data_IF_722221496449
#
_entry.id   IF_722221496449
#
_cell.length_a   1.000
_cell.length_b   1.000
_cell.length_c   1.000
_cell.angle_alpha   90.00
_cell.angle_beta   90.00
_cell.angle_gamma   90.00
#
_symmetry.space_group_name_H-M   'P 1'
#
loop_
_entity.id
_entity.type
_entity.pdbx_description
1 polymer ?
#
# COMPACT_ATOMS: atom_id res chain seq x y z
N UNK A 1 -7.78 24.03 1.77
CA UNK A 1 -7.41 24.57 3.58
C UNK A 1 -6.03 23.88 3.19
N UNK A 2 -4.65 24.48 2.44
CA UNK A 2 -3.74 23.54 2.14
C UNK A 2 -2.87 23.73 3.37
N UNK A 3 -2.79 22.77 4.19
CA UNK A 3 -1.95 22.77 5.53
C UNK A 3 -0.18 22.94 5.14
N UNK A 4 0.51 24.21 5.21
CA UNK A 4 1.77 24.10 5.31
C UNK A 4 2.58 23.39 5.36
N UNK A 5 3.65 22.09 4.68
CA UNK A 5 4.61 21.07 5.22
C UNK A 5 5.48 21.84 6.00
N UNK A 6 5.75 20.89 7.43
CA UNK A 6 6.61 20.69 8.69
C UNK A 6 7.95 21.25 7.77
N UNK A 7 8.91 22.09 9.17
CA UNK A 7 10.09 22.17 8.21
C UNK A 7 10.85 20.83 8.16
N UNK A 8 10.68 19.43 8.86
CA UNK A 8 11.10 18.47 8.79
C UNK A 8 11.12 17.94 7.55
N UNK A 9 9.72 17.62 7.45
CA UNK A 9 9.05 17.37 6.27
C UNK A 9 9.88 17.69 4.77
N UNK A 10 9.82 19.08 4.70
CA UNK A 10 10.46 19.89 3.40
C UNK A 10 11.88 18.77 3.70
N UNK A 11 13.03 18.99 4.79
CA UNK A 11 14.07 18.81 4.93
C UNK A 11 14.28 16.95 4.64
N UNK A 12 13.52 16.53 4.92
CA UNK A 12 13.52 14.65 4.44
C UNK A 12 13.40 14.89 3.01
N UNK A 13 12.41 16.08 2.34
CA UNK A 13 11.81 15.50 0.92
C UNK A 13 13.06 16.00 0.11
N UNK A 14 13.60 17.35 0.45
CA UNK A 14 14.74 17.04 -0.16
C UNK A 14 16.11 16.53 -0.07
N UNK A 15 16.16 15.87 0.93
CA UNK A 15 16.94 14.81 0.78
C UNK A 15 17.21 14.02 0.26
N UNK A 16 16.00 13.38 0.72
CA UNK A 16 15.33 11.78 -0.10
C UNK A 16 15.44 11.99 -2.02
N UNK A 17 15.06 13.33 -2.14
CA UNK A 17 14.90 13.93 -3.70
C UNK A 17 16.12 13.90 -4.68
N UNK A 18 17.25 14.02 -3.96
CA UNK A 18 18.70 14.32 -4.05
C UNK A 18 19.26 12.47 -4.15
N UNK A 19 18.56 11.77 -3.80
CA UNK A 19 18.90 9.70 -3.56
C UNK A 19 19.21 9.58 -5.29
N UNK A 20 20.59 8.82 -5.38
CA UNK A 20 20.43 8.25 -6.97
C UNK A 20 19.47 6.48 -7.11
N UNK A 21 18.82 6.03 -8.06
CA UNK A 21 18.87 4.80 -7.75
C UNK A 21 19.18 3.98 -7.11
N UNK A 22 18.77 3.37 -6.30
CA UNK A 22 19.80 2.15 -5.63
C UNK A 22 20.20 2.75 -4.48
N UNK A 23 20.26 3.87 -4.22
CA UNK A 23 20.97 4.52 -2.79
C UNK A 23 20.20 4.42 -1.90
N UNK A 24 20.76 3.35 -0.97
CA UNK A 24 20.47 3.54 0.55
C UNK A 24 20.35 4.79 1.71
N UNK A 25 19.67 5.42 2.28
CA UNK A 25 19.68 6.32 2.73
C UNK A 25 19.44 5.77 3.79
N UNK A 26 19.95 6.28 5.54
CA UNK A 26 20.00 5.16 6.47
C UNK A 26 19.00 6.36 7.43
N UNK A 27 18.44 5.97 8.44
CA UNK A 27 17.66 6.71 9.46
C UNK A 27 18.58 7.32 10.19
N UNK A 28 19.66 7.16 10.31
CA UNK A 28 21.10 7.97 11.42
C UNK A 28 20.68 9.30 10.41
N UNK A 29 21.27 9.02 8.79
CA UNK A 29 21.58 10.37 8.35
C UNK A 29 20.07 11.38 7.94
N UNK A 30 19.35 10.80 8.04
CA UNK A 30 17.95 11.38 8.63
C UNK A 30 17.81 12.13 9.07
N UNK A 31 17.98 11.55 10.62
CA UNK A 31 17.92 11.72 11.75
C UNK A 31 18.52 13.14 12.36
N UNK A 32 19.93 13.06 11.59
CA UNK A 32 21.36 13.99 11.41
C UNK A 32 20.87 15.39 10.62
N UNK A 33 20.11 15.20 9.64
CA UNK A 33 19.48 16.35 8.40
C UNK A 33 18.25 16.97 9.48
N UNK A 34 17.60 16.47 9.98
CA UNK A 34 16.66 17.15 10.88
C UNK A 34 17.05 17.45 12.44
N UNK A 35 18.08 16.84 12.97
CA UNK A 35 18.84 17.52 14.33
C UNK A 35 17.83 15.98 15.44
N UNK A 36 17.03 15.48 14.99
CA UNK A 36 16.62 14.64 16.01
C UNK A 36 15.80 12.69 15.40
N UNK A 37 15.59 12.07 16.55
CA UNK A 37 15.58 10.74 15.83
C UNK A 37 14.17 10.75 14.91
N UNK A 38 14.33 10.12 13.75
CA UNK A 38 13.35 10.14 12.92
C UNK A 38 12.34 8.96 13.37
N UNK A 39 12.76 8.08 13.61
CA UNK A 39 11.69 7.13 14.10
C UNK A 39 10.89 7.43 15.10
N UNK A 40 11.66 7.90 16.21
CA UNK A 40 10.66 8.36 17.40
C UNK A 40 9.66 9.54 17.54
N UNK A 41 10.23 10.97 16.73
CA UNK A 41 10.04 11.92 16.60
C UNK A 41 9.26 12.74 15.18
N UNK A 42 9.51 11.92 14.52
CA UNK A 42 9.38 12.27 12.49
C UNK A 42 8.62 11.59 11.81
N UNK A 43 8.08 10.55 12.40
CA UNK A 43 7.97 9.14 11.48
C UNK A 43 6.75 9.55 11.05
N UNK A 44 5.89 10.91 11.15
CA UNK A 44 5.09 11.17 10.09
C UNK A 44 5.57 11.90 8.82
N UNK A 45 6.30 13.03 9.65
CA UNK A 45 7.00 13.42 8.31
C UNK A 45 7.73 13.03 7.28
N UNK A 46 8.35 11.55 7.75
CA UNK A 46 8.98 11.03 7.24
C UNK A 46 8.11 10.09 5.85
N UNK A 47 6.50 9.76 6.52
CA UNK A 47 5.76 9.38 6.19
C UNK A 47 5.42 9.95 4.63
N UNK A 48 4.77 11.42 4.68
CA UNK A 48 4.46 13.10 4.70
C UNK A 48 5.19 13.14 2.97
N UNK A 49 6.67 12.92 3.65
CA UNK A 49 7.72 13.65 2.46
C UNK A 49 7.91 12.39 1.83
N UNK A 50 7.44 11.03 2.02
CA UNK A 50 7.76 9.99 0.44
C UNK A 50 6.91 10.16 0.00
N UNK A 51 5.39 10.19 0.54
CA UNK A 51 4.55 9.83 -0.02
C UNK A 51 4.45 11.87 -1.42
N UNK A 52 4.87 12.59 -0.70
CA UNK A 52 5.14 13.69 -1.90
C UNK A 52 5.73 13.25 -2.94
N UNK A 53 6.87 12.66 -2.59
CA UNK A 53 7.79 12.25 -3.59
C UNK A 53 7.42 11.41 -4.18
N UNK A 54 6.52 10.42 -4.30
CA UNK A 54 5.84 9.81 -5.24
C UNK A 54 4.83 10.53 -5.81
N UNK A 55 3.88 10.97 -5.62
CA UNK A 55 3.01 11.69 -6.61
C UNK A 55 3.64 13.24 -6.86
N UNK A 56 4.48 14.01 -6.70
CA UNK A 56 5.16 15.34 -7.45
C UNK A 56 6.26 14.72 -8.25
N UNK A 57 6.74 13.50 -8.12
CA UNK A 57 8.38 13.35 -8.53
C UNK A 57 8.17 11.60 -8.97
N UNK A 58 7.23 11.28 -8.78
CA UNK A 58 7.03 9.70 -9.22
C UNK A 58 8.39 8.96 -8.59
N UNK A 59 9.14 9.26 -7.50
CA UNK A 59 9.93 8.54 -7.02
C UNK A 59 9.22 7.67 -5.45
N UNK A 60 9.92 6.45 -5.70
CA UNK A 60 9.72 5.38 -4.79
C UNK A 60 10.90 4.88 -4.08
N UNK A 61 10.33 4.94 -2.79
CA UNK A 61 11.21 4.34 -1.56
C UNK A 61 10.63 2.87 -0.89
N UNK A 62 11.84 1.99 -0.92
CA UNK A 62 11.66 0.58 -0.52
C UNK A 62 12.07 0.65 1.13
N UNK A 63 11.72 0.21 2.44
CA UNK A 63 12.37 0.23 3.37
C UNK A 63 13.38 -1.15 3.62
N UNK A 64 14.45 -0.61 4.02
CA UNK A 64 15.53 -1.56 4.21
C UNK A 64 15.36 -1.68 6.14
N UNK A 65 14.81 -2.99 6.30
CA UNK A 65 14.34 -3.27 7.55
C UNK A 65 15.42 -2.71 8.76
N UNK A 66 15.34 -1.32 9.61
CA UNK A 66 16.07 -1.11 10.51
C UNK A 66 17.15 -0.28 9.86
N UNK A 67 17.26 -0.38 8.89
CA UNK A 67 18.44 0.37 8.41
C UNK A 67 18.04 1.58 7.92
N UNK A 68 17.10 1.55 6.74
CA UNK A 68 16.44 2.92 6.33
C UNK A 68 15.98 2.90 5.21
N UNK A 69 15.74 3.87 4.24
CA UNK A 69 15.35 3.76 2.65
C UNK A 69 16.03 3.52 1.42
N UNK A 70 15.58 2.88 0.58
CA UNK A 70 16.43 3.04 -0.19
C UNK A 70 15.93 2.95 -2.10
N UNK A 71 16.10 3.80 -2.44
CA UNK A 71 15.27 4.48 -4.12
C UNK A 71 15.23 3.36 -4.38
N UNK A 72 14.23 2.95 -4.67
CA UNK A 72 13.94 1.82 -6.13
C UNK A 72 14.13 2.27 -7.80
N UNK A 73 14.35 1.04 -8.05
CA UNK A 73 14.20 0.78 -9.74
C UNK A 73 12.75 0.45 -9.85
N UNK A 74 12.63 0.08 -11.13
CA UNK A 74 11.30 -0.03 -12.03
C UNK A 74 10.84 -1.61 -11.61
N UNK A 75 11.82 -2.36 -11.62
CA UNK A 75 11.63 -3.83 -11.21
C UNK A 75 11.06 -3.69 -9.58
N UNK A 76 12.40 -3.50 -8.77
CA UNK A 76 11.70 -3.61 -7.24
C UNK A 76 10.19 -2.89 -7.55
N UNK A 77 10.16 -1.42 -7.78
CA UNK A 77 8.82 -1.24 -7.66
C UNK A 77 8.08 -2.49 -7.72
N UNK A 78 7.76 -3.31 -9.07
CA UNK A 78 6.92 -4.16 -9.33
C UNK A 78 6.75 -5.58 -8.62
N UNK A 79 8.10 -5.42 -7.65
CA UNK A 79 8.42 -6.72 -7.10
C UNK A 79 7.70 -6.38 -5.31
N UNK A 80 7.90 -5.45 -5.04
CA UNK A 80 6.82 -4.53 -3.76
C UNK A 80 5.28 -4.85 -3.96
N UNK A 81 5.09 -4.47 -4.85
CA UNK A 81 3.08 -5.22 -5.01
C UNK A 81 2.80 -6.70 -4.86
N UNK A 82 3.68 -7.50 -4.87
CA UNK A 82 3.14 -8.55 -3.86
C UNK A 82 3.01 -8.82 -2.64
N UNK A 83 3.99 -8.08 -1.76
CA UNK A 83 4.13 -7.45 -0.48
C UNK A 83 2.81 -7.09 0.19
N UNK A 84 2.23 -5.80 -1.22
CA UNK A 84 1.52 -4.89 -0.97
C UNK A 84 0.04 -5.86 -1.31
N UNK A 85 0.25 -6.70 -2.02
CA UNK A 85 -1.12 -7.68 -2.16
C UNK A 85 -1.34 -8.58 -1.14
N UNK A 86 -0.41 -8.86 -0.42
CA UNK A 86 -0.61 -10.18 0.90
C UNK A 86 -1.12 -9.25 2.27
N UNK A 87 -0.64 -8.04 1.97
CA UNK A 87 -1.30 -7.18 3.27
C UNK A 87 -2.73 -6.74 2.91
N UNK A 88 -3.10 -6.32 1.26
CA UNK A 88 -4.62 -6.47 1.38
C UNK A 88 -5.48 -7.75 1.76
N UNK A 89 -4.80 -8.62 1.37
CA UNK A 89 -5.48 -9.81 1.19
C UNK A 89 -5.48 -9.93 3.13
N UNK A 90 -4.46 -10.09 3.87
CA UNK A 90 -4.81 -10.32 4.96
C UNK A 90 -5.50 -9.22 5.88
N UNK A 91 -5.91 -7.97 5.59
CA UNK A 91 -5.99 -7.19 5.82
C UNK A 91 -7.94 -7.62 5.89
N UNK A 92 -8.51 -7.45 4.35
CA UNK A 92 -9.13 -7.99 4.43
C UNK A 92 -9.90 -9.47 4.72
N UNK A 93 -9.28 -10.41 4.71
CA UNK A 93 -9.61 -11.32 5.50
C UNK A 93 -9.85 -11.31 7.27
N UNK A 94 -9.00 -10.55 8.13
CA UNK A 94 -8.91 -10.25 9.45
C UNK A 94 -10.05 -9.37 9.19
N UNK A 95 -10.81 -8.56 8.61
CA UNK A 95 -12.37 -7.39 8.62
C UNK A 95 -13.31 -8.84 8.49
N UNK A 96 -13.15 -10.16 7.61
CA UNK A 96 -14.34 -10.54 7.43
C UNK A 96 -14.52 -11.69 8.58
N UNK A 97 -12.98 -11.81 9.41
CA UNK A 97 -12.92 -12.86 11.13
C UNK A 97 -13.54 -11.93 12.10
N UNK A 98 -13.87 -10.67 12.25
CA UNK A 98 -13.87 -9.62 12.86
C UNK A 98 -15.89 -9.47 12.52
N UNK A 99 -16.44 -9.59 11.36
CA UNK A 99 -17.81 -9.26 11.02
C UNK A 99 -18.56 -11.09 11.38
N UNK A 100 -18.00 -12.05 10.89
CA UNK A 100 -18.00 -13.65 11.59
C UNK A 100 -18.51 -13.63 13.06
N UNK A 101 -17.73 -13.00 14.04
CA UNK A 101 -18.23 -13.06 15.34
C UNK A 101 -19.35 -12.58 16.08
N UNK A 102 -19.63 -11.64 14.67
CA UNK A 102 -20.82 -10.37 14.94
C UNK A 102 -22.43 -11.23 15.39
N UNK A 103 -23.25 -11.12 16.23
CA UNK A 103 -24.12 -11.39 16.65
C UNK A 103 -25.14 -10.94 15.55
N UNK A 104 -25.55 -11.36 14.48
CA UNK A 104 -26.22 -10.65 13.70
C UNK A 104 -27.56 -10.53 13.75
N UNK A 105 -28.42 -11.16 14.38
CA UNK A 105 -29.82 -10.95 14.38
C UNK A 105 -30.39 -9.80 15.63
N UNK A 106 -29.19 -9.58 16.48
CA UNK A 106 -29.29 -8.87 17.38
C UNK A 106 -29.12 -7.59 17.29
N UNK A 107 -28.71 -7.17 15.53
CA UNK A 107 -27.88 -5.76 15.39
C UNK A 107 -29.32 -4.73 15.29
N UNK A 108 -29.77 -3.39 15.60
CA UNK A 108 -30.07 -2.58 14.74
C UNK A 108 -30.08 -2.86 13.06
N UNK A 109 -31.34 -2.26 12.49
CA UNK A 109 -30.98 -2.79 11.50
C UNK A 109 -30.01 -2.03 9.87
N UNK A 110 -29.60 -0.66 10.23
CA UNK A 110 -28.75 -0.22 9.94
C UNK A 110 -26.93 -0.65 9.77
N UNK A 111 -26.90 -1.27 11.24
CA UNK A 111 -25.94 -1.93 11.23
C UNK A 111 -25.77 -3.29 10.44
N UNK A 112 -26.91 -4.04 10.60
CA UNK A 112 -27.41 -5.30 9.69
C UNK A 112 -26.88 -4.93 8.32
N UNK A 113 -27.26 -3.78 7.32
CA UNK A 113 -26.99 -3.51 6.31
C UNK A 113 -25.40 -3.14 6.24
N UNK A 114 -25.10 -2.42 6.89
CA UNK A 114 -23.28 -1.77 7.03
C UNK A 114 -22.83 -3.19 7.26
N UNK A 115 -22.91 -4.35 8.16
CA UNK A 115 -22.56 -5.93 7.95
C UNK A 115 -22.78 -6.48 6.81
N UNK A 116 -23.34 -6.25 6.14
CA UNK A 116 -23.68 -7.40 4.60
C UNK A 116 -22.90 -6.36 3.81
N UNK A 117 -23.09 -4.82 3.17
CA UNK A 117 -22.30 -4.49 2.39
C UNK A 117 -20.28 -4.60 2.90
N UNK A 118 -20.26 -4.42 4.26
CA UNK A 118 -18.52 -4.47 4.64
C UNK A 118 -18.14 -6.12 4.30
N UNK A 119 -19.50 -6.79 4.42
CA UNK A 119 -18.59 -8.46 3.85
C UNK A 119 -18.62 -8.55 2.80
N UNK A 120 -19.72 -8.42 2.02
CA UNK A 120 -19.88 -8.42 0.43
C UNK A 120 -18.30 -7.68 -0.18
N UNK A 121 -18.06 -6.57 -0.08
CA UNK A 121 -16.82 -5.94 -0.44
C UNK A 121 -15.39 -6.43 0.22
N UNK A 122 -15.24 -6.32 1.37
CA UNK A 122 -14.51 -7.24 1.46
C UNK A 122 -13.90 -9.03 1.68
N UNK A 123 -15.24 -9.38 1.22
CA UNK A 123 -15.21 -10.94 0.43
C UNK A 123 -14.69 -10.47 -1.59
N UNK A 124 -15.04 -9.75 -1.58
CA UNK A 124 -14.40 -9.03 -3.07
C UNK A 124 -12.95 -9.13 -3.45
N UNK A 125 -12.16 -7.91 -2.31
CA UNK A 125 -11.15 -7.77 -2.18
C UNK A 125 -10.48 -9.17 -2.04
N UNK A 126 -10.87 -9.95 -0.99
CA UNK A 126 -10.15 -10.97 -0.44
C UNK A 126 -9.76 -11.95 -1.52
N UNK A 127 -11.03 -11.75 -2.25
CA UNK A 127 -10.95 -13.08 -3.45
C UNK A 127 -10.44 -12.65 -4.59
N UNK A 128 -10.14 -11.53 -4.59
CA UNK A 128 -9.00 -10.83 -5.95
C UNK A 128 -7.78 -10.91 -5.58
N UNK A 129 -7.72 -10.73 -4.18
CA UNK A 129 -6.01 -10.87 -3.64
C UNK A 129 -5.67 -11.76 -3.39
N UNK A 130 -6.47 -13.09 -3.62
CA UNK A 130 -5.54 -14.38 -3.92
C UNK A 130 -4.58 -14.55 -4.46
N UNK A 131 -3.51 -15.33 -4.19
CA UNK A 131 -2.07 -15.87 -5.08
C UNK A 131 -3.28 -16.35 -6.68
N UNK A 132 -3.87 -17.71 -6.28
CA UNK A 132 -4.29 -18.18 -7.27
C UNK A 132 -5.36 -17.04 -8.35
N UNK A 133 -5.61 -16.18 -8.00
CA UNK A 133 -6.77 -15.27 -8.96
C UNK A 133 -5.55 -14.30 -9.25
N UNK A 134 -4.21 -13.69 -9.06
CA UNK A 134 -3.47 -13.19 -9.30
C UNK A 134 -2.53 -14.41 -10.59
N UNK A 135 -2.48 -15.64 -10.33
CA UNK A 135 -1.96 -16.70 -11.41
C UNK A 135 -3.00 -17.06 -12.81
N UNK A 136 -4.69 -16.77 -12.21
CA UNK A 136 -5.70 -16.83 -13.52
C UNK A 136 -5.62 -15.64 -14.14
N UNK A 137 -5.28 -14.18 -14.00
CA UNK A 137 -5.49 -13.05 -14.92
C UNK A 137 -3.88 -13.09 -15.74
N UNK A 138 -2.73 -13.63 -14.77
CA UNK A 138 -1.38 -14.24 -15.49
C UNK A 138 -1.69 -14.50 -16.54
N UNK A 139 -2.01 -16.13 -16.41
CA UNK A 139 -2.32 -16.74 -17.28
C UNK A 139 -3.27 -16.60 -19.01
N UNK A 140 -4.05 -15.32 -18.51
CA UNK A 140 -5.02 -14.32 -19.79
C UNK A 140 -4.08 -13.61 -20.19
N UNK A 141 -3.37 -12.70 -19.61
CA UNK A 141 -2.12 -11.63 -19.88
C UNK A 141 -1.12 -12.42 -21.25
N UNK A 142 -0.80 -13.43 -20.57
CA UNK A 142 0.18 -14.08 -21.89
C UNK A 142 -0.71 -14.58 -22.67
N UNK A 143 -2.11 -14.54 -22.69
CA UNK A 143 -2.30 -15.01 -24.09
C UNK A 143 -2.66 -13.46 -24.68
N UNK A 144 -2.76 -12.80 -24.30
CA UNK A 144 -3.13 -11.27 -24.54
C UNK A 144 -2.39 -10.03 -24.36
N UNK A 145 -1.68 -9.72 -25.31
CA UNK A 145 -0.34 -8.52 -25.51
C UNK A 145 -0.98 -7.26 -25.04
N UNK A 146 -2.62 -7.36 -24.78
CA UNK A 146 -3.18 -5.61 -24.27
C UNK A 146 -3.77 -5.74 -23.07
N UNK A 147 -3.84 -4.36 -22.51
CA UNK A 147 -4.19 -4.53 -21.14
C UNK A 147 -5.69 -4.89 -21.22
N UNK A 148 -6.05 -5.81 -20.17
CA UNK A 148 -7.33 -6.42 -19.82
C UNK A 148 -8.31 -5.66 -19.42
N UNK A 149 -9.48 -5.53 -19.69
CA UNK A 149 -10.65 -4.89 -19.09
C UNK A 149 -10.55 -5.51 -18.02
N UNK A 150 -11.49 -4.21 -17.09
CA UNK A 150 -12.01 -4.96 -15.94
C UNK A 150 -13.22 -5.74 -15.77
N UNK A 151 -13.93 -5.44 -16.77
CA UNK A 151 -15.13 -6.37 -17.38
C UNK A 151 -14.91 -7.72 -17.72
N UNK A 152 -13.64 -8.22 -18.61
CA UNK A 152 -13.12 -9.35 -18.70
C UNK A 152 -12.35 -9.68 -17.77
N UNK A 153 -11.69 -8.90 -16.55
CA UNK A 153 -11.24 -9.20 -15.65
C UNK A 153 -12.20 -10.11 -14.54
N UNK A 154 -13.29 -9.72 -14.42
CA UNK A 154 -14.43 -9.77 -13.82
C UNK A 154 -15.19 -11.25 -13.76
N UNK A 155 -15.19 -12.03 -15.32
CA UNK A 155 -15.84 -12.69 -15.76
C UNK A 155 -14.94 -14.09 -15.20
N UNK A 156 -13.62 -13.73 -15.33
CA UNK A 156 -12.65 -15.14 -14.98
C UNK A 156 -13.76 -15.35 -13.73
N UNK A 157 -13.85 -15.31 -12.60
CA UNK A 157 -14.40 -14.96 -11.39
C UNK A 157 -16.28 -15.35 -11.12
N UNK A 158 -16.71 -15.25 -12.53
CA UNK A 158 -17.97 -15.77 -12.44
C UNK A 158 -18.41 -17.22 -12.89
N UNK A 159 -17.62 -17.84 -12.12
CA UNK A 159 -18.32 -19.44 -12.42
C UNK A 159 -18.71 -20.05 -10.98
#
# INVERSE_FOLDING_TARGET
MIHEKSSDTRIIESMLKAASVGQLITYDEISTAIGRDVRKHASSSLVTARRSLLLECGIVFGVERGVGLKRLDDEEIVDTTESDRVRILRASKRTLDKLSVVKFDSLPEDYKRQHVVASAQMGAISLFSKKTSAKKIATKVQKSTSEISIGETLSLFNK
#
